data_IF_307205122724
#
_entry.id   IF_307205122724
#
_cell.length_a   1.000
_cell.length_b   1.000
_cell.length_c   1.000
_cell.angle_alpha   90.00
_cell.angle_beta   90.00
_cell.angle_gamma   90.00
#
_symmetry.space_group_name_H-M   'P 1'
#
loop_
_entity.id
_entity.type
_entity.pdbx_description
1 polymer ?
#
# COMPACT_ATOMS: atom_id res chain seq x y z
N UNK A 1 -1.36 40.43 -18.35
CA UNK A 1 -2.37 39.41 -17.13
C UNK A 1 -1.29 38.53 -16.81
N UNK A 2 -0.31 38.49 -15.96
CA UNK A 2 0.43 37.34 -15.51
C UNK A 2 -0.17 36.12 -15.18
N UNK A 3 0.48 34.75 -15.06
CA UNK A 3 -0.14 33.84 -14.64
C UNK A 3 -0.43 33.82 -12.74
N UNK A 4 -1.32 33.47 -12.49
CA UNK A 4 -1.29 33.58 -10.81
C UNK A 4 -0.43 32.04 -10.36
N UNK A 5 0.37 32.35 -9.70
CA UNK A 5 1.12 31.22 -8.70
C UNK A 5 0.00 30.95 -8.03
N UNK A 6 -0.62 29.75 -7.99
CA UNK A 6 -1.61 29.33 -6.94
C UNK A 6 -0.43 28.89 -5.68
N UNK A 7 -0.28 30.57 -4.12
CA UNK A 7 -0.09 30.00 -3.38
C UNK A 7 -0.79 28.67 -2.38
N UNK A 8 -0.20 27.63 -2.47
CA UNK A 8 -0.69 26.59 -1.94
C UNK A 8 -0.68 26.77 -0.16
N UNK A 9 -1.09 27.45 0.11
CA UNK A 9 -1.44 28.22 1.98
C UNK A 9 -2.04 26.44 2.53
N UNK A 10 -0.89 25.69 3.56
CA UNK A 10 -1.08 24.82 3.83
C UNK A 10 -2.23 24.84 4.86
N UNK A 11 -3.02 23.99 5.03
CA UNK A 11 -4.12 23.81 6.29
C UNK A 11 -2.71 23.29 7.38
N UNK A 12 -2.10 24.22 8.55
CA UNK A 12 -1.14 23.87 9.04
C UNK A 12 -1.38 22.39 10.07
N UNK A 13 -2.65 21.76 10.13
CA UNK A 13 -2.57 20.74 10.63
C UNK A 13 -2.00 19.52 9.82
N UNK A 14 -2.15 19.55 8.72
CA UNK A 14 -1.59 18.51 7.83
C UNK A 14 0.13 18.41 7.71
N UNK A 15 0.69 19.36 8.02
CA UNK A 15 2.28 19.42 8.10
C UNK A 15 2.58 19.01 9.75
N UNK A 16 1.99 19.39 10.88
CA UNK A 16 2.04 18.70 11.95
C UNK A 16 1.80 17.50 12.10
N UNK A 17 0.98 16.65 11.25
CA UNK A 17 0.29 15.51 11.55
C UNK A 17 1.11 14.62 10.91
N UNK A 18 1.66 15.33 10.24
CA UNK A 18 3.05 14.26 8.73
C UNK A 18 4.30 14.43 10.36
N UNK A 19 4.95 15.63 10.63
CA UNK A 19 5.90 15.46 11.29
C UNK A 19 5.84 14.61 12.74
N UNK A 20 4.62 14.58 13.58
CA UNK A 20 4.67 13.20 14.21
C UNK A 20 4.34 12.06 13.63
N UNK A 21 3.71 11.70 12.82
CA UNK A 21 3.21 9.94 12.56
C UNK A 21 4.51 9.90 11.92
N UNK A 22 5.34 10.31 11.31
CA UNK A 22 6.09 9.95 9.87
C UNK A 22 7.82 9.66 10.66
N UNK A 23 8.19 8.74 11.45
CA UNK A 23 9.15 8.26 12.53
C UNK A 23 10.35 8.87 12.01
N UNK A 24 11.20 9.19 12.38
CA UNK A 24 12.28 9.88 11.84
C UNK A 24 13.12 8.51 11.01
N UNK A 25 13.67 8.72 10.15
CA UNK A 25 15.62 7.86 10.02
C UNK A 25 16.27 7.32 11.04
N UNK A 26 15.93 6.49 11.98
CA UNK A 26 17.59 6.68 13.31
C UNK A 26 18.92 6.59 12.24
N UNK A 27 19.78 6.90 13.04
CA UNK A 27 21.25 6.76 12.54
C UNK A 27 21.63 5.40 12.55
N UNK A 28 22.30 4.73 11.68
CA UNK A 28 22.38 3.70 11.08
C UNK A 28 23.18 2.71 12.10
N UNK A 29 23.43 3.07 12.92
CA UNK A 29 24.46 2.21 13.97
C UNK A 29 23.30 2.20 14.92
N UNK A 30 22.20 2.98 15.16
CA UNK A 30 20.87 2.12 16.20
C UNK A 30 20.18 1.73 15.20
N UNK A 31 20.08 1.37 13.89
CA UNK A 31 18.74 0.76 12.84
C UNK A 31 17.98 -0.58 13.35
N UNK A 32 18.51 -0.91 14.01
CA UNK A 32 18.09 -2.05 14.61
C UNK A 32 17.64 -1.91 15.99
N UNK A 33 17.54 -1.14 16.71
CA UNK A 33 16.83 -0.79 17.72
C UNK A 33 15.41 -0.43 17.80
N UNK A 34 14.36 -1.00 17.94
CA UNK A 34 12.83 -0.97 17.95
C UNK A 34 12.64 0.50 18.76
N UNK A 35 12.05 1.27 17.67
CA UNK A 35 11.39 2.38 17.89
C UNK A 35 10.57 2.31 19.07
N UNK A 36 10.27 3.61 19.78
CA UNK A 36 9.46 3.41 21.03
C UNK A 36 7.94 3.30 20.41
N UNK A 37 7.21 2.54 21.02
CA UNK A 37 6.11 2.48 20.22
C UNK A 37 4.84 3.22 20.02
N UNK A 38 5.27 3.24 18.55
CA UNK A 38 4.59 4.53 17.84
C UNK A 38 2.96 4.39 17.48
N UNK A 39 2.53 3.16 18.37
CA UNK A 39 1.23 2.67 17.70
C UNK A 39 0.36 3.67 17.77
N UNK A 40 0.02 4.76 18.95
CA UNK A 40 -0.58 5.90 18.87
C UNK A 40 -0.65 6.77 17.58
N UNK A 41 0.79 7.17 17.54
CA UNK A 41 0.59 7.94 16.10
C UNK A 41 0.39 7.35 14.69
N UNK A 42 0.38 6.19 14.62
CA UNK A 42 -0.54 5.78 13.20
C UNK A 42 -1.38 5.46 13.65
N UNK A 43 -2.40 5.15 14.69
CA UNK A 43 -4.01 5.51 14.78
C UNK A 43 -4.29 6.80 14.54
N UNK A 44 -3.34 7.77 15.20
CA UNK A 44 -3.26 9.31 14.28
C UNK A 44 -3.79 9.60 12.90
N UNK A 45 -3.00 9.15 12.46
CA UNK A 45 -2.61 9.69 10.85
C UNK A 45 -3.79 8.71 10.10
N UNK A 46 -4.26 7.61 10.61
CA UNK A 46 -5.07 6.31 10.07
C UNK A 46 -6.30 7.40 9.99
N UNK A 47 -6.77 7.87 11.81
CA UNK A 47 -7.92 8.46 11.58
C UNK A 47 -7.73 9.89 11.12
N UNK A 48 -6.56 10.83 10.68
CA UNK A 48 -6.96 12.23 10.28
C UNK A 48 -7.16 11.82 9.07
N UNK A 49 -6.77 10.64 8.23
CA UNK A 49 -6.86 10.29 6.72
C UNK A 49 -7.87 9.99 6.20
N UNK A 50 -8.88 8.83 6.94
CA UNK A 50 -9.88 9.57 6.60
C UNK A 50 -10.74 10.18 7.15
N UNK A 51 -10.66 11.04 8.25
CA UNK A 51 -11.77 12.03 8.30
C UNK A 51 -11.34 13.35 6.81
N UNK A 52 -10.47 13.26 6.03
CA UNK A 52 -10.19 13.77 4.89
C UNK A 52 -11.36 13.25 3.83
N UNK A 53 -11.79 14.31 2.75
CA UNK A 53 -13.24 13.72 1.65
C UNK A 53 -11.56 13.44 0.89
N UNK A 54 -12.30 12.43 -0.37
CA UNK A 54 -11.68 11.59 -0.83
C UNK A 54 -11.49 12.50 -1.96
N UNK A 55 -10.48 11.83 -2.88
CA UNK A 55 -10.14 12.96 -3.99
C UNK A 55 -9.17 14.46 -3.53
N UNK A 56 -9.25 15.60 -3.68
CA UNK A 56 -8.19 16.44 -3.70
C UNK A 56 -7.27 16.86 -2.59
N UNK A 57 -8.37 16.23 -1.38
CA UNK A 57 -7.60 16.47 0.15
C UNK A 57 -6.30 15.48 0.47
N UNK A 58 -7.20 14.43 0.33
CA UNK A 58 -5.88 13.25 0.31
C UNK A 58 -4.62 13.19 -0.60
N UNK A 59 -5.32 13.31 -2.09
CA UNK A 59 -4.29 13.71 -2.71
C UNK A 59 -3.18 14.37 -2.58
N UNK A 60 -3.81 15.85 -1.95
CA UNK A 60 -2.69 16.73 -1.29
C UNK A 60 -1.80 16.18 0.31
N UNK A 61 -2.56 15.72 0.97
CA UNK A 61 -1.89 14.79 1.99
C UNK A 61 -0.56 14.04 1.84
N UNK A 62 -1.20 12.91 0.31
CA UNK A 62 -0.41 11.44 0.28
C UNK A 62 1.44 12.71 -1.06
N UNK A 63 0.80 13.71 -1.59
CA UNK A 63 1.73 14.48 -2.02
C UNK A 63 3.01 15.27 -1.27
N UNK A 64 2.47 15.75 -0.09
CA UNK A 64 3.00 16.14 0.98
C UNK A 64 4.00 15.18 1.92
N UNK A 65 3.35 13.97 1.36
CA UNK A 65 4.00 12.91 2.50
C UNK A 65 5.33 12.62 1.28
N UNK A 66 5.02 12.02 0.26
CA UNK A 66 6.00 11.79 -1.03
C UNK A 66 7.62 12.82 -1.16
N UNK A 67 7.22 13.99 -1.02
CA UNK A 67 7.76 15.08 -1.41
C UNK A 67 8.74 15.31 -0.39
N UNK A 68 8.20 15.65 1.24
CA UNK A 68 8.86 15.91 2.14
C UNK A 68 9.54 15.18 2.94
N UNK A 69 9.03 13.61 3.07
CA UNK A 69 9.43 12.77 4.22
C UNK A 69 10.19 11.19 3.09
N UNK A 70 10.75 11.52 1.76
CA UNK A 70 11.36 10.69 1.49
C UNK A 70 12.40 10.59 1.40
N UNK A 71 13.71 10.45 0.28
CA UNK A 71 15.02 10.02 -0.07
C UNK A 71 15.54 10.99 0.70
N UNK A 72 16.68 11.15 1.65
CA UNK A 72 17.30 12.13 2.51
C UNK A 72 18.55 12.20 1.32
N UNK A 73 18.42 12.77 0.20
CA UNK A 73 19.67 13.21 -0.71
C UNK A 73 21.23 13.57 -0.36
N UNK A 74 21.30 14.38 0.60
CA UNK A 74 22.36 14.80 1.25
C UNK A 74 23.22 13.23 1.52
N UNK A 75 22.84 12.70 2.77
CA UNK A 75 22.63 11.85 3.26
C UNK A 75 23.61 10.37 2.26
N UNK A 76 22.78 10.89 1.05
CA UNK A 76 22.81 9.45 0.27
C UNK A 76 24.29 9.88 -0.59
N UNK A 77 24.42 10.85 -1.08
CA UNK A 77 25.19 11.66 -1.50
C UNK A 77 26.47 11.45 -0.32
N UNK A 78 26.99 11.41 0.35
CA UNK A 78 28.19 11.05 1.66
C UNK A 78 28.09 9.75 1.61
N UNK A 79 26.94 9.28 1.61
CA UNK A 79 27.20 7.38 1.88
C UNK A 79 28.23 6.67 0.70
N UNK A 80 27.58 7.36 -0.62
CA UNK A 80 27.79 7.40 -1.71
C UNK A 80 29.39 6.76 -2.24
N UNK A 81 29.84 8.49 -1.80
CA UNK A 81 31.71 9.14 -1.78
C UNK A 81 32.25 8.27 -0.94
N UNK A 82 31.72 7.60 0.13
CA UNK A 82 32.07 6.86 1.08
C UNK A 82 32.33 5.24 0.53
N UNK A 83 31.63 4.47 0.09
CA UNK A 83 31.77 3.31 -0.60
C UNK A 83 32.66 3.87 -1.98
N UNK A 84 32.60 4.64 -2.61
CA UNK A 84 34.28 4.75 -3.88
C UNK A 84 35.23 4.99 -3.23
N UNK A 85 35.41 5.54 -2.33
CA UNK A 85 36.86 5.90 -1.03
C UNK A 85 37.14 4.52 -1.18
N UNK A 86 36.34 3.55 -0.31
CA UNK A 86 36.66 2.15 0.07
C UNK A 86 36.90 1.42 -0.96
N UNK A 87 36.78 1.53 -2.11
CA UNK A 87 36.63 0.84 -3.34
C UNK A 87 38.32 1.59 -3.72
N UNK A 88 38.53 2.30 -3.91
CA UNK A 88 39.86 3.13 -4.33
C UNK A 88 40.80 2.76 -3.22
N UNK A 89 40.72 2.76 -2.31
CA UNK A 89 41.76 2.62 -0.94
C UNK A 89 41.99 1.06 -1.03
N UNK A 90 41.48 -0.31 -1.82
CA UNK A 90 41.49 -1.43 -1.59
C UNK A 90 41.33 -2.00 -0.30
N UNK A 91 40.28 -1.31 -0.15
CA UNK A 91 40.02 -1.72 1.68
C UNK A 91 39.32 -3.48 1.87
N UNK A 92 40.02 -3.76 3.08
CA UNK A 92 39.41 -5.05 3.20
C UNK A 92 37.95 -5.58 2.84
N UNK A 93 37.73 -6.16 2.06
CA UNK A 93 35.80 -6.49 1.97
C UNK A 93 35.13 -6.54 2.81
N UNK A 94 35.25 -6.98 4.36
CA UNK A 94 34.06 -5.97 5.43
C UNK A 94 34.25 -4.80 4.94
N UNK A 95 34.39 -4.01 5.16
CA UNK A 95 34.45 -2.34 5.15
C UNK A 95 33.85 -1.75 4.04
N UNK A 96 34.32 -2.63 2.81
CA UNK A 96 33.25 -2.42 1.75
C UNK A 96 31.80 -2.25 1.97
N UNK A 97 31.85 -3.81 2.35
CA UNK A 97 30.21 -4.13 2.48
C UNK A 97 29.40 -3.61 3.42
N UNK A 98 30.24 -2.95 4.35
CA UNK A 98 29.38 -1.81 5.33
C UNK A 98 29.19 -0.36 5.09
N UNK A 99 29.77 -0.04 4.17
CA UNK A 99 29.50 0.84 3.11
C UNK A 99 28.40 1.26 2.24
N UNK A 100 28.81 -0.33 1.82
CA UNK A 100 27.71 -0.56 0.99
C UNK A 100 26.26 -0.78 1.53
N UNK A 101 26.11 -1.37 2.43
CA UNK A 101 24.81 -1.27 3.76
C UNK A 101 24.78 -0.04 4.17
N UNK A 102 25.29 0.80 4.71
CA UNK A 102 25.05 2.07 4.52
C UNK A 102 24.30 2.87 3.91
N UNK A 103 24.49 2.76 2.47
CA UNK A 103 23.98 3.26 1.22
C UNK A 103 22.89 2.77 0.99
N UNK A 104 22.42 1.52 1.29
CA UNK A 104 21.07 0.77 1.26
C UNK A 104 19.94 1.16 2.08
N UNK A 105 21.13 1.55 3.15
CA UNK A 105 20.09 2.43 4.59
C UNK A 105 19.71 3.54 3.76
N UNK A 106 20.23 4.27 3.93
CA UNK A 106 20.48 5.58 3.75
C UNK A 106 19.20 5.91 2.22
N UNK A 107 19.13 5.05 1.33
CA UNK A 107 18.32 4.94 -0.43
C UNK A 107 16.77 4.70 0.69
N UNK A 108 16.85 4.33 1.53
CA UNK A 108 15.13 4.05 1.87
C UNK A 108 14.55 5.02 2.33
N UNK A 109 13.27 5.64 1.96
CA UNK A 109 12.73 6.89 2.16
C UNK A 109 11.87 6.75 3.76
N UNK A 110 11.53 7.75 4.03
CA UNK A 110 11.16 7.65 5.59
C UNK A 110 9.75 7.28 5.46
N UNK A 111 8.88 7.32 4.39
CA UNK A 111 7.51 7.21 4.49
C UNK A 111 7.41 5.45 4.50
N UNK A 112 8.45 4.83 4.07
CA UNK A 112 8.40 3.14 4.10
C UNK A 112 8.65 2.86 5.79
N UNK A 113 9.02 3.43 6.20
CA UNK A 113 8.75 3.42 8.16
C UNK A 113 7.35 3.67 8.53
N UNK A 114 6.76 4.46 7.54
CA UNK A 114 5.44 4.80 8.45
C UNK A 114 4.30 3.79 7.54
N UNK A 115 4.82 3.30 6.62
CA UNK A 115 3.59 2.38 5.96
C UNK A 115 4.46 1.16 6.76
N UNK A 116 5.49 0.69 6.72
CA UNK A 116 6.22 -0.52 8.03
C UNK A 116 5.21 -0.22 9.40
N UNK A 117 4.62 0.53 9.82
CA UNK A 117 3.96 0.95 11.25
C UNK A 117 2.70 0.64 11.24
N UNK A 118 2.15 1.08 9.67
CA UNK A 118 0.69 1.35 9.91
C UNK A 118 0.50 -0.35 9.55
N UNK A 119 1.52 -1.12 8.85
CA UNK A 119 1.20 -2.58 8.44
C UNK A 119 1.21 -3.10 9.72
N UNK A 120 1.32 -3.06 11.00
CA UNK A 120 1.30 -3.76 12.40
C UNK A 120 0.16 -3.45 13.26
N UNK A 121 -0.52 -1.95 12.36
CA UNK A 121 -2.35 -1.83 13.38
C UNK A 121 -3.20 -3.04 13.05
N UNK A 122 -4.13 -3.24 13.69
CA UNK A 122 -5.25 -3.96 13.10
C UNK A 122 -5.95 -3.42 11.98
N UNK A 123 -6.11 -3.79 11.20
CA UNK A 123 -6.66 -2.88 10.14
C UNK A 123 -5.56 -2.70 9.12
N UNK A 124 -4.37 -2.63 9.69
CA UNK A 124 -3.40 -1.70 8.66
C UNK A 124 -3.31 -1.95 7.22
N UNK A 125 -3.07 -3.45 7.26
CA UNK A 125 -2.71 -3.59 5.68
C UNK A 125 -4.29 -3.22 4.86
N UNK A 126 -5.51 -3.44 5.00
CA UNK A 126 -6.56 -2.75 4.51
C UNK A 126 -6.36 -1.20 4.16
N UNK A 127 -5.80 -0.68 4.94
CA UNK A 127 -5.81 0.97 5.51
C UNK A 127 -4.77 0.90 4.17
N UNK A 128 -3.73 0.43 4.29
CA UNK A 128 -2.71 0.42 2.84
C UNK A 128 -3.30 0.22 1.91
N UNK A 129 -4.17 -0.49 1.58
CA UNK A 129 -4.80 -1.19 0.46
C UNK A 129 -5.58 0.31 -0.27
N UNK A 130 -6.28 0.50 1.00
CA UNK A 130 -7.48 1.62 0.52
C UNK A 130 -6.56 2.97 0.62
N UNK A 131 -4.94 3.12 1.25
CA UNK A 131 -4.18 4.43 0.64
C UNK A 131 -3.81 4.16 -0.58
N UNK A 132 -3.04 2.94 -1.21
CA UNK A 132 -2.78 2.93 -2.72
C UNK A 132 -3.84 3.11 -3.26
N UNK A 133 -5.13 2.75 -2.99
CA UNK A 133 -6.12 2.85 -4.16
C UNK A 133 -6.17 4.25 -4.40
N UNK A 134 -6.19 5.17 -3.79
CA UNK A 134 -6.32 6.57 -3.59
C UNK A 134 -5.24 7.33 -4.02
N UNK A 135 -4.24 6.49 -4.27
CA UNK A 135 -2.85 7.29 -4.46
C UNK A 135 -3.09 6.88 -6.25
N UNK A 136 -3.41 5.74 -6.40
CA UNK A 136 -3.30 5.35 -8.22
C UNK A 136 -4.58 6.54 -8.89
N UNK A 137 -5.90 6.64 -8.06
CA UNK A 137 -6.94 7.66 -8.64
C UNK A 137 -6.18 9.09 -8.36
N UNK A 138 -5.48 9.43 -7.56
CA UNK A 138 -4.15 10.79 -7.69
C UNK A 138 -4.11 10.96 -8.82
N UNK A 139 -3.20 9.77 -9.19
CA UNK A 139 -2.08 9.30 -10.52
C UNK A 139 -2.73 9.81 -11.43
N UNK A 140 -4.12 8.63 -11.72
CA UNK A 140 -4.68 9.00 -13.13
C UNK A 140 -5.32 9.91 -13.02
N UNK A 141 -5.87 10.79 -12.58
CA UNK A 141 -6.93 11.67 -12.39
C UNK A 141 -5.71 13.04 -13.02
N UNK A 142 -4.40 12.92 -12.40
CA UNK A 142 -3.70 13.95 -13.01
C UNK A 142 -3.78 15.39 -11.34
N UNK A 143 -4.67 15.09 -10.56
CA UNK A 143 -4.67 15.57 -9.77
C UNK A 143 -3.18 16.24 -8.68
N UNK A 144 -2.89 14.97 -8.88
CA UNK A 144 -1.07 14.99 -8.59
C UNK A 144 -0.44 14.76 -9.03
N UNK A 145 0.66 14.95 -9.52
CA UNK A 145 1.59 15.03 -10.70
C UNK A 145 2.93 14.84 -9.75
N UNK A 146 3.74 14.14 -10.24
CA UNK A 146 5.67 14.37 -9.85
C UNK A 146 6.46 13.25 -9.98
N UNK A 147 7.74 12.91 -9.96
CA UNK A 147 8.63 11.55 -9.47
C UNK A 147 8.06 11.58 -8.42
N UNK A 148 8.07 11.95 -7.15
CA UNK A 148 8.35 11.76 -5.61
C UNK A 148 7.12 10.61 -5.51
N UNK A 149 5.41 11.12 -5.95
CA UNK A 149 4.52 10.48 -5.65
C UNK A 149 4.37 9.02 -6.23
N UNK A 150 5.12 8.83 -7.81
CA UNK A 150 5.39 7.42 -8.49
C UNK A 150 6.64 6.66 -7.67
N UNK A 151 7.32 7.27 -7.10
CA UNK A 151 8.00 6.51 -6.30
C UNK A 151 7.69 6.21 -5.20
N UNK A 152 6.98 7.08 -4.46
CA UNK A 152 5.87 6.05 -2.97
C UNK A 152 5.61 5.45 -3.72
N UNK A 153 4.22 5.31 -4.89
CA UNK A 153 3.70 3.90 -5.45
C UNK A 153 3.74 2.65 -5.53
N UNK A 154 5.14 3.14 -6.17
CA UNK A 154 6.22 1.52 -5.77
C UNK A 154 6.65 0.70 -5.02
N UNK A 155 7.30 1.90 -3.73
CA UNK A 155 7.59 1.52 -2.52
C UNK A 155 6.52 1.25 -1.77
N UNK A 156 5.04 1.46 -1.82
CA UNK A 156 4.10 0.51 -1.47
C UNK A 156 3.83 -0.47 -2.01
N UNK A 157 4.19 -0.43 -3.43
CA UNK A 157 3.67 -1.41 -4.40
C UNK A 157 4.47 -3.06 -4.13
N UNK A 158 5.70 -2.78 -3.90
CA UNK A 158 6.36 -4.12 -3.67
C UNK A 158 6.60 -3.94 -2.05
N UNK A 159 6.21 -3.47 -1.25
CA UNK A 159 5.23 -3.56 0.67
C UNK A 159 4.44 -4.76 0.36
N UNK A 160 3.45 -4.38 -0.77
CA UNK A 160 2.09 -4.89 -0.84
C UNK A 160 2.09 -6.27 -1.57
N UNK A 161 3.36 -6.29 -2.50
CA UNK A 161 3.57 -7.95 -3.10
C UNK A 161 4.17 -8.63 -2.14
N UNK A 162 4.75 -8.25 -1.33
CA UNK A 162 5.47 -8.88 0.12
C UNK A 162 4.20 -9.59 0.77
N UNK A 163 3.19 -9.06 1.19
CA UNK A 163 2.67 -9.03 2.55
C UNK A 163 1.50 -9.64 1.19
N UNK A 164 0.91 -9.75 0.84
CA UNK A 164 -0.20 -10.49 -0.56
C UNK A 164 0.60 -11.61 -1.14
N UNK A 165 1.56 -12.63 -0.83
CA UNK A 165 2.33 -13.71 -1.25
C UNK A 165 1.31 -14.73 -1.35
N UNK A 166 1.30 -15.77 -2.44
CA UNK A 166 0.26 -16.88 -2.12
C UNK A 166 0.68 -17.52 -0.77
N UNK A 167 0.80 -17.53 0.17
CA UNK A 167 1.30 -18.36 1.51
C UNK A 167 0.26 -17.41 2.27
N UNK A 168 0.06 -16.51 2.09
CA UNK A 168 -1.06 -15.51 3.04
C UNK A 168 -2.12 -15.45 2.76
N UNK A 169 -2.70 -16.29 1.90
CA UNK A 169 -3.74 -16.29 0.97
C UNK A 169 -4.26 -17.13 0.55
N UNK A 170 -6.23 -17.39 1.76
CA UNK A 170 -6.53 -18.49 2.09
C UNK A 170 -7.67 -18.78 0.92
N UNK A 171 -7.73 -20.22 0.34
CA UNK A 171 -8.79 -20.00 -0.63
C UNK A 171 -9.84 -20.42 -0.24
N UNK A 172 -10.68 -19.52 0.12
CA UNK A 172 -12.55 -20.32 0.89
C UNK A 172 -13.67 -20.71 -0.70
N UNK A 173 -14.01 -21.65 -0.19
CA UNK A 173 -15.31 -21.92 -0.87
C UNK A 173 -16.60 -21.23 -0.84
N UNK A 174 -17.08 -20.69 -1.45
CA UNK A 174 -18.70 -19.98 -1.45
C UNK A 174 -19.33 -21.17 -1.91
N UNK A 175 -20.86 -21.23 -1.32
CA UNK A 175 -21.85 -21.85 -1.20
C UNK A 175 -23.07 -21.15 -0.69
N UNK A 176 -23.88 -21.78 -1.10
CA UNK A 176 -25.46 -21.21 -0.53
C UNK A 176 -25.85 -21.50 0.82
N UNK A 177 -24.32 -22.13 1.44
CA UNK A 177 -24.52 -21.88 2.62
C UNK A 177 -23.63 -20.79 3.77
N UNK A 178 -22.97 -20.01 2.87
CA UNK A 178 -22.23 -18.93 3.29
C UNK A 178 -22.46 -17.91 3.74
N UNK A 179 -21.91 -17.16 4.66
CA UNK A 179 -22.39 -15.81 5.38
C UNK A 179 -23.41 -15.25 4.03
N UNK A 180 -24.24 -14.66 4.71
CA UNK A 180 -25.09 -13.54 3.75
C UNK A 180 -23.87 -12.36 3.20
N UNK A 181 -23.27 -12.11 4.20
CA UNK A 181 -22.52 -10.69 4.18
C UNK A 181 -21.21 -11.01 3.01
N UNK A 182 -20.96 -12.38 2.67
CA UNK A 182 -19.63 -13.25 2.10
C UNK A 182 -20.09 -12.38 0.37
N UNK A 183 -21.60 -13.30 0.45
CA UNK A 183 -22.23 -13.82 -0.68
C UNK A 183 -22.61 -11.92 -1.32
N UNK A 184 -22.90 -10.65 -0.72
CA UNK A 184 -23.09 -9.64 -0.98
C UNK A 184 -21.82 -8.91 -1.14
N UNK A 185 -20.81 -8.80 -0.66
CA UNK A 185 -19.57 -8.55 -1.00
C UNK A 185 -18.81 -9.40 -2.67
N UNK A 186 -19.59 -10.46 -2.61
CA UNK A 186 -19.32 -10.94 -4.05
C UNK A 186 -20.10 -10.33 -5.03
N UNK A 187 -21.63 -9.93 -4.75
CA UNK A 187 -22.11 -9.93 -5.88
C UNK A 187 -21.50 -8.60 -6.24
N UNK A 188 -21.29 -7.45 -5.19
CA UNK A 188 -20.81 -5.88 -5.20
C UNK A 188 -19.57 -6.07 -6.10
N UNK A 189 -18.87 -7.10 -6.12
CA UNK A 189 -17.59 -6.81 -6.64
C UNK A 189 -17.39 -7.30 -7.78
N UNK A 190 -18.70 -8.18 -8.28
CA UNK A 190 -18.28 -8.66 -9.70
C UNK A 190 -18.33 -7.88 -11.15
N UNK A 191 -17.13 -7.73 -11.63
CA UNK A 191 -17.03 -6.46 -12.48
C UNK A 191 -16.80 -6.84 -14.11
N UNK A 192 -17.46 -8.22 -13.97
CA UNK A 192 -17.50 -8.81 -15.16
C UNK A 192 -19.02 -9.04 -16.02
N UNK A 193 -19.92 -9.87 -15.35
CA UNK A 193 -21.27 -9.93 -15.25
C UNK A 193 -22.48 -9.96 -14.09
N UNK A 194 -22.55 -8.52 -13.76
CA UNK A 194 -23.44 -8.13 -12.66
C UNK A 194 -24.50 -9.01 -12.35
N UNK A 195 -24.48 -9.17 -10.89
CA UNK A 195 -25.40 -10.41 -10.42
C UNK A 195 -26.86 -9.99 -10.75
N UNK A 196 -28.06 -10.16 -10.81
CA UNK A 196 -29.16 -9.51 -11.40
C UNK A 196 -30.11 -9.88 -10.25
N UNK A 197 -30.05 -10.89 -8.96
CA UNK A 197 -31.23 -10.91 -8.16
C UNK A 197 -30.33 -12.38 -7.50
N UNK A 198 -30.72 -12.19 -6.24
CA UNK A 198 -30.50 -13.15 -5.13
C UNK A 198 -30.70 -14.76 -5.53
N UNK A 199 -31.48 -14.97 -6.44
CA UNK A 199 -31.84 -16.09 -7.39
C UNK A 199 -30.50 -16.42 -8.62
N UNK A 200 -30.04 -15.50 -9.27
CA UNK A 200 -29.26 -15.46 -9.84
C UNK A 200 -27.79 -16.26 -8.88
N UNK A 201 -27.57 -15.34 -8.25
CA UNK A 201 -26.61 -15.61 -7.16
C UNK A 201 -26.34 -17.23 -6.29
N UNK A 202 -27.73 -17.38 -6.38
CA UNK A 202 -27.92 -18.91 -5.99
C UNK A 202 -27.56 -20.09 -6.94
N UNK A 203 -28.05 -19.60 -8.04
CA UNK A 203 -27.13 -20.36 -9.48
C UNK A 203 -25.82 -20.96 -9.43
N UNK A 204 -25.18 -19.22 -9.28
CA UNK A 204 -23.88 -19.24 -9.18
C UNK A 204 -22.77 -19.59 -8.10
N UNK A 205 -23.33 -20.25 -7.48
CA UNK A 205 -23.21 -20.98 -6.50
C UNK A 205 -23.29 -22.38 -5.68
N UNK A 206 -24.03 -22.44 -6.99
CA UNK A 206 -25.26 -23.73 -6.65
C UNK A 206 -24.69 -24.93 -7.84
N UNK A 207 -25.54 -26.05 -8.05
CA UNK A 207 -25.43 -27.38 -8.80
C UNK A 207 -24.14 -26.79 -10.06
N UNK A 208 -23.45 -27.58 -10.27
CA UNK A 208 -22.61 -26.96 -11.86
C UNK A 208 -21.52 -25.91 -11.75
N UNK A 209 -21.78 -25.50 -10.51
CA UNK A 209 -20.80 -24.58 -10.10
C UNK A 209 -20.60 -24.15 -8.95
N UNK A 210 -18.78 -23.66 -9.56
CA UNK A 210 -18.02 -23.43 -7.88
C UNK A 210 -17.77 -21.96 -7.79
N UNK A 211 -17.68 -21.30 -6.75
CA UNK A 211 -17.30 -19.87 -6.59
C UNK A 211 -16.54 -20.22 -5.46
N UNK A 212 -14.76 -19.50 -5.92
CA UNK A 212 -13.86 -19.37 -4.80
C UNK A 212 -13.59 -18.07 -4.82
N UNK A 213 -13.08 -17.73 -3.17
CA UNK A 213 -12.53 -16.18 -3.05
C UNK A 213 -10.75 -16.28 -2.52
N UNK A 214 -10.24 -15.76 -2.49
CA UNK A 214 -8.67 -15.73 -1.66
C UNK A 214 -8.95 -14.53 -0.51
N UNK A 215 -8.79 -14.47 0.14
CA UNK A 215 -8.80 -13.78 1.89
C UNK A 215 -7.43 -14.28 1.91
N UNK A 216 -7.05 -12.74 2.67
CA UNK A 216 -5.34 -12.38 3.21
C UNK A 216 -5.70 -12.88 4.72
N UNK A 217 -4.68 -13.71 5.16
CA UNK A 217 -4.98 -14.33 6.87
C UNK A 217 -5.32 -13.35 7.61
N UNK A 218 -4.82 -11.84 7.62
CA UNK A 218 -4.91 -10.78 8.35
C UNK A 218 -6.81 -10.13 8.03
N UNK A 219 -6.88 -10.53 6.87
CA UNK A 219 -7.85 -9.79 6.64
C UNK A 219 -9.10 -10.94 6.32
N UNK A 220 -9.64 -11.76 7.12
CA UNK A 220 -10.59 -12.43 7.19
C UNK A 220 -11.90 -12.39 6.72
N UNK A 221 -12.40 -13.08 5.77
CA UNK A 221 -14.10 -12.86 5.54
C UNK A 221 -14.49 -11.55 3.97
N UNK A 222 -12.67 -10.83 4.04
CA UNK A 222 -12.81 -9.98 2.59
C UNK A 222 -12.76 -10.63 1.82
N UNK A 223 -13.43 -10.60 0.46
CA UNK A 223 -12.79 -11.43 -1.04
C UNK A 223 -12.48 -10.76 -1.61
N UNK A 224 -10.66 -10.90 -1.44
CA UNK A 224 -9.53 -9.82 -2.53
C UNK A 224 -9.74 -10.36 -4.15
N UNK A 225 -9.89 -11.86 -4.15
CA UNK A 225 -10.09 -12.30 -5.90
C UNK A 225 -11.33 -13.43 -5.94
N UNK A 226 -12.16 -12.98 -6.56
CA UNK A 226 -12.87 -13.71 -6.53
C UNK A 226 -13.22 -14.61 -7.88
N UNK A 227 -13.56 -16.29 -7.98
CA UNK A 227 -13.57 -17.26 -9.17
C UNK A 227 -14.67 -17.40 -9.25
N UNK A 228 -15.18 -17.46 -10.33
CA UNK A 228 -16.32 -18.13 -10.80
C UNK A 228 -16.09 -19.38 -11.61
N UNK A 229 -16.41 -20.79 -11.51
CA UNK A 229 -15.74 -22.15 -12.26
C UNK A 229 -17.48 -22.44 -12.53
N UNK A 230 -17.79 -22.69 -13.99
CA UNK A 230 -18.33 -23.84 -14.49
C UNK A 230 -18.25 -24.99 -14.68
N UNK A 231 -18.60 -25.93 -14.37
CA UNK A 231 -18.41 -27.37 -14.33
C UNK A 231 -18.90 -27.80 -15.81
N UNK A 232 -18.31 -28.14 -16.40
CA UNK A 232 -18.74 -28.70 -17.79
C UNK A 232 -18.13 -29.94 -18.65
N UNK A 233 -18.79 -30.87 -19.43
CA UNK A 233 -17.83 -31.61 -19.99
C UNK A 233 -17.01 -31.16 -21.23
N UNK A 234 -17.39 -29.78 -22.01
CA UNK A 234 -16.60 -29.35 -23.10
C UNK A 234 -16.05 -27.97 -22.88
N UNK A 235 -15.40 -27.24 -23.45
CA UNK A 235 -14.87 -26.31 -23.06
C UNK A 235 -16.16 -25.08 -23.91
N UNK A 236 -16.53 -24.54 -22.60
CA UNK A 236 -17.51 -23.29 -23.30
C UNK A 236 -17.43 -21.98 -24.27
N UNK A 237 -17.82 -22.07 -25.38
CA UNK A 237 -17.41 -21.35 -26.19
C UNK A 237 -18.96 -19.62 -26.50
N UNK A 238 -19.94 -19.74 -25.44
CA UNK A 238 -20.75 -18.71 -24.85
C UNK A 238 -21.07 -18.88 -23.58
N UNK A 239 -21.36 -17.30 -22.93
CA UNK A 239 -20.79 -16.72 -21.51
C UNK A 239 -22.59 -17.16 -21.71
N UNK A 240 -23.58 -16.61 -22.50
CA UNK A 240 -25.26 -16.97 -22.48
C UNK A 240 -25.85 -18.56 -21.57
#
# INVERSE_FOLDING_TARGET
RGPRRLSSGASPGMEELLRRSVPPLPPYETKEKAPPPVELRGTEFVRFYRALQPGPPRAELLTRLARDFGVEHGRVAEAAAKVLQAREQRREPGALLQAEDRLRYYLNPQYRGLFQHLGRLEGGLRFLVELRADLMEGLASKAVDGPHLKEMNGVLKNMLSEWFCTGFLNLERVTWQSPCEVLQKISDSEAVHPVRNWVDMKRRVGAYRRCYFFSHCAIPGEPLIVLHVALTSDISSSIQ
#
